data_IF_320006695294
#
_entry.id   IF_320006695294
#
_cell.length_a   1.000
_cell.length_b   1.000
_cell.length_c   1.000
_cell.angle_alpha   90.00
_cell.angle_beta   90.00
_cell.angle_gamma   90.00
#
_symmetry.space_group_name_H-M   'P 1'
#
loop_
_entity.id
_entity.type
_entity.pdbx_description
1 polymer ?
#
# COMPACT_ATOMS: atom_id res chain seq x y z
N UNK A 1 -17.93 16.94 -15.98
CA UNK A 1 -17.57 15.52 -14.91
C UNK A 1 -17.61 16.83 -13.46
N UNK A 2 -18.66 16.16 -12.43
CA UNK A 2 -18.86 17.22 -11.61
C UNK A 2 -18.88 16.72 -10.34
N UNK A 3 -19.15 14.79 -10.21
CA UNK A 3 -19.20 14.26 -8.86
C UNK A 3 -18.00 13.03 -9.06
N UNK A 4 -17.11 12.57 -7.75
CA UNK A 4 -16.32 11.77 -7.94
C UNK A 4 -16.32 10.97 -6.30
N UNK A 5 -15.97 9.89 -6.59
CA UNK A 5 -16.41 8.89 -5.57
C UNK A 5 -14.88 8.39 -5.22
N UNK A 6 -14.30 8.07 -4.07
CA UNK A 6 -12.88 7.85 -3.75
C UNK A 6 -13.30 6.49 -2.87
N UNK A 7 -13.42 4.99 -2.93
CA UNK A 7 -13.94 3.76 -2.59
C UNK A 7 -11.77 4.12 -1.16
N UNK A 8 -11.92 3.68 -0.20
CA UNK A 8 -11.23 2.93 0.08
C UNK A 8 -11.18 1.65 0.66
N UNK A 9 -9.99 1.31 1.02
CA UNK A 9 -9.99 -0.72 1.13
C UNK A 9 -10.27 -1.71 -0.03
N UNK A 10 -10.34 -0.97 -0.81
CA UNK A 10 -10.36 -2.15 -1.72
C UNK A 10 -9.20 -2.95 -1.92
N UNK A 11 -9.63 -4.40 -1.78
CA UNK A 11 -8.86 -5.34 -1.80
C UNK A 11 -7.70 -5.29 -0.82
N UNK A 12 -8.06 -4.52 0.36
CA UNK A 12 -7.33 -4.44 2.11
C UNK A 12 -8.04 -4.53 3.08
N UNK A 13 -8.01 -5.16 4.07
CA UNK A 13 -8.92 -5.28 5.25
C UNK A 13 -10.13 -5.51 4.91
N UNK A 14 -10.05 -7.09 3.91
CA UNK A 14 -11.33 -7.76 3.77
C UNK A 14 -10.69 -8.75 3.85
N UNK A 15 -11.70 -9.86 5.00
CA UNK A 15 -11.88 -11.08 4.99
C UNK A 15 -12.06 -12.22 4.05
N UNK A 16 -13.04 -11.95 3.16
CA UNK A 16 -13.56 -12.64 1.89
C UNK A 16 -12.65 -12.85 1.03
N UNK A 17 -11.57 -11.96 0.99
CA UNK A 17 -10.58 -12.19 0.43
C UNK A 17 -9.04 -12.72 0.76
N UNK A 18 -9.29 -12.85 2.41
CA UNK A 18 -7.80 -13.26 3.18
C UNK A 18 -7.36 -11.92 3.50
N UNK A 19 -7.21 -10.78 3.12
CA UNK A 19 -6.28 -9.61 2.60
C UNK A 19 -6.50 -9.06 3.96
N UNK A 20 -6.17 -9.33 5.18
CA UNK A 20 -6.45 -8.64 6.52
C UNK A 20 -5.41 -7.79 7.25
N UNK A 21 -4.76 -7.32 6.11
CA UNK A 21 -3.86 -6.13 6.50
C UNK A 21 -4.28 -4.89 5.67
N UNK A 22 -3.67 -3.98 6.28
CA UNK A 22 -3.94 -2.81 5.85
C UNK A 22 -2.96 -2.15 4.78
N UNK A 23 -3.05 -1.60 3.34
CA UNK A 23 -1.63 -1.66 3.02
C UNK A 23 -1.17 0.31 3.02
N UNK A 24 -1.67 0.58 3.78
CA UNK A 24 -1.03 1.67 4.67
C UNK A 24 -1.05 3.34 3.27
N UNK A 25 -0.77 3.20 2.06
CA UNK A 25 -0.61 4.17 1.77
C UNK A 25 -1.93 4.55 0.70
N UNK A 26 -2.57 3.98 0.79
CA UNK A 26 -4.29 4.34 0.09
C UNK A 26 -5.14 5.35 0.69
N UNK A 27 -4.90 5.60 1.81
CA UNK A 27 -6.04 6.77 2.55
C UNK A 27 -5.20 7.80 2.17
N UNK A 28 -3.94 8.28 2.14
CA UNK A 28 -3.12 9.14 1.57
C UNK A 28 -2.95 9.45 0.19
N UNK A 29 -2.63 8.68 -0.55
CA UNK A 29 -3.03 9.05 -2.00
C UNK A 29 -4.24 9.03 -2.52
N UNK A 30 -4.97 8.64 -2.10
CA UNK A 30 -6.31 8.96 -2.45
C UNK A 30 -6.61 10.57 -1.68
N UNK A 31 -6.26 11.27 -0.64
CA UNK A 31 -6.72 12.38 -0.24
C UNK A 31 -5.80 13.32 -0.93
N UNK A 32 -4.59 12.86 -0.95
CA UNK A 32 -3.33 13.98 -2.38
C UNK A 32 -4.22 13.72 -3.85
N UNK A 33 -4.58 12.79 -4.51
CA UNK A 33 -5.62 12.91 -5.78
C UNK A 33 -6.62 13.83 -5.43
N UNK A 34 -7.59 13.53 -4.69
CA UNK A 34 -8.69 14.39 -4.38
C UNK A 34 -8.58 15.95 -4.34
N UNK A 35 -7.89 16.27 -3.13
CA UNK A 35 -7.14 17.70 -3.36
C UNK A 35 -6.29 18.03 -4.42
N UNK A 36 -5.51 17.54 -5.33
CA UNK A 36 -5.53 18.04 -6.30
C UNK A 36 -6.90 18.11 -7.45
N UNK A 37 -7.65 16.95 -7.57
CA UNK A 37 -9.04 17.43 -8.23
C UNK A 37 -9.56 18.63 -7.77
N UNK A 38 -9.65 18.99 -6.40
CA UNK A 38 -10.15 20.23 -6.13
C UNK A 38 -9.29 21.34 -6.31
N UNK A 39 -8.33 21.23 -7.00
CA UNK A 39 -7.01 22.52 -7.30
C UNK A 39 -7.49 22.84 -8.35
N UNK A 40 -7.82 21.70 -8.85
CA UNK A 40 -7.58 22.02 -10.60
C UNK A 40 -9.31 21.88 -11.17
N UNK A 41 -10.38 21.94 -10.42
CA UNK A 41 -11.60 21.88 -10.38
C UNK A 41 -12.46 21.93 -9.29
N UNK A 42 -11.85 23.55 -9.06
CA UNK A 42 -12.79 23.57 -7.59
C UNK A 42 -14.12 23.65 -6.92
N UNK A 43 -15.19 23.40 -8.85
CA UNK A 43 -16.48 23.09 -8.44
C UNK A 43 -17.20 21.51 -8.74
N UNK A 44 -16.26 20.55 -8.41
CA UNK A 44 -16.14 19.30 -8.35
C UNK A 44 -16.53 18.83 -6.58
N UNK A 45 -17.45 18.09 -7.07
CA UNK A 45 -18.25 17.46 -5.65
C UNK A 45 -17.51 16.00 -5.57
N UNK A 46 -16.27 15.94 -4.26
CA UNK A 46 -15.31 14.42 -4.16
C UNK A 46 -16.31 14.44 -2.43
N UNK A 47 -16.16 12.80 -2.97
CA UNK A 47 -16.66 11.76 -1.77
C UNK A 47 -15.87 10.75 -1.49
N UNK A 48 -15.48 10.66 -0.43
CA UNK A 48 -14.58 9.53 0.48
C UNK A 48 -15.17 8.62 1.11
N UNK A 49 -15.33 7.54 0.68
CA UNK A 49 -16.21 6.19 1.34
C UNK A 49 -14.69 5.69 2.03
N UNK A 50 -14.88 5.45 3.42
CA UNK A 50 -13.91 5.10 4.26
C UNK A 50 -14.35 4.19 5.61
N UNK A 51 -13.33 2.74 6.10
CA UNK A 51 -13.63 2.76 7.52
C UNK A 51 -13.07 3.48 8.63
N UNK A 52 -11.55 4.01 8.14
CA UNK A 52 -10.69 4.69 9.34
C UNK A 52 -10.11 5.26 8.30
N UNK A 53 -9.58 6.65 8.46
CA UNK A 53 -9.07 7.13 7.87
C UNK A 53 -7.07 7.12 8.57
N UNK A 54 -6.00 6.34 8.14
CA UNK A 54 -4.90 6.08 8.43
C UNK A 54 -3.91 7.59 8.43
N UNK A 55 -3.30 7.63 9.49
CA UNK A 55 -2.61 9.03 9.27
C UNK A 55 -1.08 8.85 9.46
N UNK A 56 -0.50 8.03 8.42
CA UNK A 56 1.24 7.72 8.51
C UNK A 56 1.19 8.45 8.46
N UNK A 57 3.01 8.61 9.37
CA UNK A 57 3.55 9.73 9.09
C UNK A 57 3.20 11.36 9.52
N UNK A 58 4.40 11.85 9.86
CA UNK A 58 4.24 12.97 10.59
C UNK A 58 3.18 14.24 10.33
N UNK A 59 3.48 14.85 9.03
CA UNK A 59 2.34 15.65 8.29
C UNK A 59 1.36 15.51 7.77
N UNK A 60 0.70 14.20 7.55
CA UNK A 60 -0.31 12.94 6.88
C UNK A 60 -1.68 13.63 8.10
N UNK A 61 -1.64 13.76 9.58
CA UNK A 61 -2.59 14.12 10.17
C UNK A 61 -3.24 15.95 10.01
N UNK A 62 -2.20 16.46 9.79
CA UNK A 62 -1.94 17.95 9.09
C UNK A 62 -2.73 17.92 7.78
N UNK A 63 -2.24 17.35 7.16
CA UNK A 63 -3.10 16.97 5.63
C UNK A 63 -4.44 16.71 5.95
N UNK A 64 -5.26 15.66 6.56
CA UNK A 64 -6.01 14.94 7.00
C UNK A 64 -7.38 16.05 7.25
N UNK A 65 -6.77 16.82 8.14
CA UNK A 65 -7.69 17.76 8.83
C UNK A 65 -7.84 19.19 7.70
N UNK A 66 -6.89 19.82 7.00
CA UNK A 66 -7.35 20.50 5.48
C UNK A 66 -8.24 19.84 4.61
N UNK A 67 -8.47 18.91 4.64
CA UNK A 67 -9.17 18.24 3.20
C UNK A 67 -10.18 17.89 3.35
N UNK A 68 -10.55 17.52 5.28
CA UNK A 68 -12.30 17.75 5.58
C UNK A 68 -13.00 18.87 5.21
N UNK A 69 -12.62 20.07 5.19
CA UNK A 69 -13.07 21.44 4.71
C UNK A 69 -13.02 21.54 3.48
N UNK A 70 -13.00 20.56 2.35
CA UNK A 70 -13.11 20.33 0.85
C UNK A 70 -14.17 19.35 0.23
N UNK A 71 -13.48 17.84 0.90
CA UNK A 71 -13.92 16.62 0.60
C UNK A 71 -15.11 16.15 1.47
N UNK A 72 -15.91 15.73 1.40
CA UNK A 72 -17.07 14.59 1.87
C UNK A 72 -16.54 13.77 2.49
N UNK A 73 -16.57 13.39 3.77
CA UNK A 73 -16.24 12.31 4.26
C UNK A 73 -17.36 11.32 4.91
N UNK A 74 -17.63 10.11 3.97
CA UNK A 74 -18.82 9.38 4.62
C UNK A 74 -18.35 7.53 5.16
N UNK A 75 -18.31 7.44 6.35
CA UNK A 75 -18.14 6.71 6.98
C UNK A 75 -18.77 5.22 6.66
N UNK A 76 -18.64 4.53 5.99
CA UNK A 76 -18.84 3.32 5.60
C UNK A 76 -18.27 2.73 4.21
N UNK A 77 -18.14 1.67 3.76
CA UNK A 77 -17.80 0.64 2.74
C UNK A 77 -18.97 0.81 1.78
N UNK A 78 -19.17 0.99 0.32
CA UNK A 78 -19.91 0.90 -0.15
C UNK A 78 -20.45 -0.45 -0.47
N UNK A 79 -21.61 -1.15 -0.61
CA UNK A 79 -22.23 -2.60 -0.94
C UNK A 79 -22.22 -2.69 -2.70
N UNK A 80 -22.59 -2.03 -3.49
CA UNK A 80 -22.61 -2.50 -4.98
C UNK A 80 -22.60 -0.66 -5.97
N UNK A 81 -21.85 -1.04 -6.85
CA UNK A 81 -21.72 0.13 -8.03
C UNK A 81 -21.94 -0.37 -9.55
N UNK A 82 -23.35 0.04 -9.78
CA UNK A 82 -23.78 -0.14 -10.63
C UNK A 82 -23.94 0.51 -11.95
N UNK A 83 -23.99 0.65 -13.44
CA UNK A 83 -24.30 1.23 -14.24
C UNK A 83 -25.92 2.21 -13.96
N UNK A 84 -25.86 3.60 -14.51
CA UNK A 84 -26.86 3.99 -14.03
C UNK A 84 -26.74 5.02 -15.42
N UNK A 85 -28.07 6.10 -15.37
CA UNK A 85 -28.33 6.40 -16.85
C UNK A 85 -27.13 7.85 -16.82
N UNK A 86 -26.74 7.97 -18.20
CA UNK A 86 -25.92 8.91 -18.50
C UNK A 86 -24.84 8.77 -18.44
N UNK A 87 -23.93 7.45 -18.56
CA UNK A 87 -22.72 6.97 -18.03
C UNK A 87 -22.26 7.38 -16.65
N UNK A 88 -23.51 7.28 -15.83
CA UNK A 88 -22.91 7.56 -14.65
C UNK A 88 -23.06 5.90 -14.10
N UNK A 89 -22.17 6.06 -12.35
CA UNK A 89 -22.59 4.91 -11.87
C UNK A 89 -22.78 5.42 -9.95
N UNK A 90 -23.94 4.82 -10.24
CA UNK A 90 -24.99 4.57 -9.01
C UNK A 90 -23.51 3.85 -7.88
N UNK A 91 -23.60 4.27 -6.49
CA UNK A 91 -23.19 3.84 -5.60
C UNK A 91 -23.92 3.69 -4.37
N UNK A 92 -24.23 2.46 -3.98
CA UNK A 92 -25.60 2.52 -2.84
C UNK A 92 -24.32 2.08 -1.47
N UNK A 93 -25.07 2.74 -0.51
CA UNK A 93 -23.99 2.65 0.85
C UNK A 93 -25.14 3.00 1.91
N UNK A 94 -24.57 2.69 3.22
CA UNK A 94 -25.32 2.81 4.37
C UNK A 94 -24.84 3.99 5.06
N UNK A 95 -25.50 5.14 5.68
CA UNK A 95 -25.04 6.27 6.25
C UNK A 95 -26.64 6.43 7.07
N UNK A 96 -26.55 5.85 8.23
CA UNK A 96 -28.19 6.15 8.88
C UNK A 96 -29.08 5.13 8.49
N UNK A 97 -28.93 5.55 7.04
CA UNK A 97 -30.53 5.01 5.97
C UNK A 97 -29.54 4.13 4.62
N UNK A 98 -30.06 3.51 4.16
CA UNK A 98 -29.87 3.10 2.74
C UNK A 98 -29.89 4.47 1.27
N UNK A 99 -28.89 4.38 1.23
CA UNK A 99 -28.71 5.48 0.45
C UNK A 99 -27.95 5.38 -1.11
N UNK A 100 -28.62 5.57 -2.04
CA UNK A 100 -27.81 5.34 -3.69
C UNK A 100 -27.64 6.56 -4.48
N UNK A 101 -26.54 7.29 -4.69
CA UNK A 101 -26.12 8.56 -5.03
C UNK A 101 -25.31 8.05 -6.48
N UNK A 102 -25.66 8.84 -7.51
CA UNK A 102 -24.86 8.74 -8.85
C UNK A 102 -23.42 9.62 -9.07
N UNK A 103 -22.30 8.89 -9.15
CA UNK A 103 -21.29 9.76 -9.61
C UNK A 103 -21.11 9.78 -10.97
N UNK A 104 -20.12 10.70 -11.09
CA UNK A 104 -19.20 10.70 -12.82
C UNK A 104 -18.56 9.56 -12.65
N UNK A 105 -17.57 9.65 -11.79
CA UNK A 105 -16.14 8.86 -11.41
C UNK A 105 -16.23 8.24 -10.18
N UNK A 106 -15.73 6.74 -10.24
CA UNK A 106 -15.65 5.80 -8.87
C UNK A 106 -14.33 5.51 -9.08
N UNK A 107 -13.69 6.17 -8.21
CA UNK A 107 -11.96 5.77 -8.12
C UNK A 107 -11.69 4.59 -6.83
N UNK A 108 -11.73 3.23 -7.18
CA UNK A 108 -10.84 2.68 -6.24
C UNK A 108 -9.52 2.37 -6.00
N UNK A 109 -9.31 2.92 -4.32
CA UNK A 109 -8.16 3.12 -3.92
C UNK A 109 -7.60 1.53 -3.42
N UNK A 110 -6.97 0.89 -4.60
CA UNK A 110 -6.71 -0.06 -4.88
C UNK A 110 -5.55 -0.96 -3.94
N UNK A 111 -4.99 -1.49 -2.96
CA UNK A 111 -4.18 -1.69 -2.09
C UNK A 111 -2.95 -2.42 -3.24
N UNK A 112 -2.14 -2.58 -2.05
CA UNK A 112 -1.04 -3.10 -2.71
C UNK A 112 -0.67 -5.03 -2.06
N UNK A 113 -0.50 -6.15 -2.70
CA UNK A 113 -0.67 -6.80 -2.97
C UNK A 113 1.08 -7.54 -2.95
N UNK A 114 1.65 -8.72 -2.64
CA UNK A 114 2.75 -9.53 -2.90
C UNK A 114 2.31 -9.60 -4.56
N UNK A 115 3.64 -9.36 -5.15
CA UNK A 115 4.11 -9.91 -6.23
C UNK A 115 4.08 -11.29 -6.38
N UNK A 116 3.02 -12.09 -7.57
CA UNK A 116 2.89 -13.55 -7.66
C UNK A 116 4.61 -14.56 -8.36
N UNK A 117 4.80 -13.03 -8.80
CA UNK A 117 6.32 -13.45 -9.30
C UNK A 117 7.44 -13.54 -8.50
N UNK A 118 7.46 -12.14 -8.00
CA UNK A 118 8.36 -12.28 -6.89
C UNK A 118 8.03 -13.47 -5.22
N UNK A 119 7.05 -14.04 -5.25
CA UNK A 119 6.48 -14.81 -4.04
C UNK A 119 7.31 -16.53 -4.70
N UNK A 120 6.83 -16.53 -6.16
CA UNK A 120 7.53 -17.77 -7.12
C UNK A 120 8.76 -17.78 -7.04
N UNK A 121 9.55 -17.03 -6.69
CA UNK A 121 11.04 -16.62 -7.16
C UNK A 121 11.34 -16.68 -5.92
N UNK A 122 11.17 -16.60 -4.39
CA UNK A 122 11.45 -17.08 -3.14
C UNK A 122 11.20 -17.99 -2.64
N UNK A 123 9.85 -18.56 -3.38
CA UNK A 123 9.80 -19.89 -3.06
C UNK A 123 10.67 -20.79 -3.48
N UNK A 124 11.02 -20.32 -4.64
CA UNK A 124 12.39 -21.29 -5.64
C UNK A 124 13.45 -21.46 -4.88
N UNK A 125 13.59 -20.34 -4.31
CA UNK A 125 14.92 -19.92 -3.65
C UNK A 125 15.09 -20.71 -2.18
N UNK A 126 13.87 -21.39 -1.27
CA UNK A 126 14.12 -21.74 -0.22
C UNK A 126 13.55 -20.32 0.80
N UNK A 127 13.55 -19.28 0.41
CA UNK A 127 13.51 -18.04 1.11
C UNK A 127 12.10 -17.78 1.81
N UNK A 128 11.57 -18.42 1.67
CA UNK A 128 9.98 -18.20 1.65
C UNK A 128 9.00 -19.55 2.03
N UNK A 129 9.42 -19.33 3.38
CA UNK A 129 7.79 -20.78 4.21
C UNK A 129 7.13 -19.66 4.63
N UNK A 130 5.58 -19.97 3.85
CA UNK A 130 4.62 -19.31 4.74
C UNK A 130 3.67 -17.95 4.22
N UNK A 131 2.60 -17.50 3.99
CA UNK A 131 1.52 -16.60 3.88
C UNK A 131 1.63 -14.91 4.72
N UNK A 132 3.07 -15.25 5.66
CA UNK A 132 2.64 -14.46 6.54
C UNK A 132 3.46 -13.09 6.57
N UNK A 133 4.04 -12.56 5.32
CA UNK A 133 4.53 -11.23 5.07
C UNK A 133 3.66 -10.02 5.50
N UNK A 134 2.70 -10.17 4.87
CA UNK A 134 1.22 -8.91 5.07
C UNK A 134 0.65 -8.56 6.10
N UNK A 135 0.74 -10.16 7.12
CA UNK A 135 -0.51 -10.52 7.98
C UNK A 135 0.12 -10.47 9.18
N UNK A 136 1.37 -10.49 9.42
CA UNK A 136 2.40 -10.89 10.06
C UNK A 136 2.64 -9.45 11.24
N UNK A 137 2.25 -8.47 10.63
CA UNK A 137 2.48 -7.20 11.40
C UNK A 137 4.34 -6.93 11.16
N UNK A 138 4.72 -5.54 11.34
CA UNK A 138 6.08 -5.02 11.15
C UNK A 138 7.32 -5.49 12.23
N UNK A 139 6.75 -6.20 13.49
CA UNK A 139 7.93 -6.61 14.45
C UNK A 139 8.49 -7.49 13.93
N UNK A 140 7.84 -8.31 12.33
CA UNK A 140 8.52 -9.80 12.37
C UNK A 140 8.95 -10.04 11.09
N UNK A 141 9.18 -8.45 10.49
CA UNK A 141 9.89 -8.73 9.58
C UNK A 141 11.74 -8.45 9.50
N UNK A 142 11.92 -9.42 8.99
CA UNK A 142 13.23 -10.13 8.92
C UNK A 142 13.79 -9.56 7.60
N UNK A 143 14.67 -8.64 7.69
CA UNK A 143 15.25 -8.22 6.16
C UNK A 143 16.59 -9.06 5.88
N UNK A 144 17.15 -10.47 6.73
CA UNK A 144 18.06 -11.13 6.07
C UNK A 144 16.56 -12.48 5.71
N UNK A 145 16.67 -13.01 4.60
CA UNK A 145 15.90 -13.99 5.18
C UNK A 145 16.37 -15.46 4.76
N UNK A 146 17.48 -15.21 4.35
CA UNK A 146 18.77 -16.51 5.10
C UNK A 146 20.31 -15.64 4.69
N UNK A 147 21.48 -16.46 4.97
CA UNK A 147 22.47 -15.69 5.07
C UNK A 147 23.08 -15.26 3.77
N UNK A 148 23.43 -13.91 3.69
CA UNK A 148 23.52 -13.79 2.56
C UNK A 148 22.69 -13.15 1.93
N UNK A 149 21.33 -13.37 1.78
CA UNK A 149 20.23 -12.95 1.47
C UNK A 149 19.13 -11.96 2.00
N UNK A 150 19.12 -10.14 1.32
CA UNK A 150 18.85 -9.03 2.00
C UNK A 150 17.52 -8.68 1.14
N UNK A 151 16.66 -8.35 1.91
CA UNK A 151 15.60 -7.74 1.58
C UNK A 151 15.09 -6.43 1.82
N UNK A 152 14.30 -5.73 1.17
CA UNK A 152 13.93 -4.23 1.15
C UNK A 152 12.72 -4.18 0.51
N UNK A 153 11.98 -2.76 1.06
CA UNK A 153 11.03 -1.55 0.36
C UNK A 153 9.26 -2.68 0.79
N UNK A 154 8.59 -2.84 -0.31
CA UNK A 154 7.35 -3.16 -0.33
C UNK A 154 7.29 -4.32 -0.75
N UNK A 155 8.62 -5.38 -0.89
CA UNK A 155 8.13 -6.77 -0.73
C UNK A 155 7.65 -7.66 0.61
N UNK A 156 8.25 -6.70 1.77
CA UNK A 156 8.27 -6.77 3.04
C UNK A 156 6.99 -6.96 3.86
N UNK A 157 6.78 -5.37 3.23
CA UNK A 157 5.08 -5.39 3.74
C UNK A 157 4.46 -4.14 3.13
N UNK A 158 3.39 -3.84 2.95
CA UNK A 158 2.57 -2.12 2.34
C UNK A 158 3.12 -1.14 3.15
N UNK A 159 4.28 -0.64 2.69
CA UNK A 159 5.02 0.82 2.90
C UNK A 159 4.65 1.93 2.01
N UNK A 160 4.92 3.18 3.10
CA UNK A 160 5.38 4.39 2.00
C UNK A 160 6.68 4.70 1.32
N UNK A 161 7.01 5.62 0.62
CA UNK A 161 8.04 5.61 -0.39
C UNK A 161 9.50 6.14 0.80
N UNK A 162 9.11 6.57 1.67
CA UNK A 162 10.00 7.02 2.59
C UNK A 162 10.38 5.77 3.85
N UNK A 163 9.67 5.13 3.99
CA UNK A 163 10.10 3.56 4.86
C UNK A 163 10.83 2.53 3.73
N UNK A 164 10.36 2.54 2.29
CA UNK A 164 10.99 1.90 1.36
C UNK A 164 12.67 2.67 1.43
N UNK A 165 13.01 3.66 1.94
CA UNK A 165 14.14 4.11 1.56
C UNK A 165 14.89 3.93 2.53
N UNK A 166 14.23 3.86 4.15
CA UNK A 166 14.68 3.29 5.16
C UNK A 166 15.38 1.64 5.19
N UNK A 167 14.58 1.28 4.85
CA UNK A 167 14.40 -0.14 4.57
C UNK A 167 15.78 -0.50 3.56
N UNK A 168 15.59 -0.18 2.34
CA UNK A 168 16.43 -0.01 1.66
C UNK A 168 18.44 0.25 2.57
N UNK A 169 18.21 1.20 2.62
CA UNK A 169 19.30 1.87 3.70
C UNK A 169 19.88 0.78 4.75
N UNK A 170 18.73 0.03 5.83
CA UNK A 170 19.34 -1.14 6.41
C UNK A 170 19.66 -2.29 5.99
N UNK A 171 18.84 -2.54 5.00
CA UNK A 171 19.66 -3.51 4.44
C UNK A 171 20.81 -3.45 3.46
N UNK A 172 21.18 -2.39 3.76
CA UNK A 172 23.23 -2.28 2.79
C UNK A 172 23.78 -2.32 3.68
N UNK A 173 23.40 -1.92 5.16
CA UNK A 173 24.10 -1.52 5.88
C UNK A 173 24.00 -3.62 6.31
N UNK A 174 23.22 -4.22 6.74
CA UNK A 174 23.24 -5.62 7.17
C UNK A 174 23.96 -6.20 6.19
N UNK A 175 24.00 -6.34 4.67
CA UNK A 175 24.88 -6.67 3.52
C UNK A 175 26.23 -6.26 3.71
N UNK A 176 26.79 -4.88 4.53
CA UNK A 176 28.21 -4.44 4.55
C UNK A 176 28.78 -5.25 5.86
N UNK A 177 28.15 -5.26 7.11
CA UNK A 177 28.28 -6.53 8.12
C UNK A 177 28.71 -7.49 7.42
N UNK A 178 27.94 -8.22 7.03
CA UNK A 178 28.24 -9.76 6.13
C UNK A 178 29.40 -9.53 5.82
N UNK A 179 29.35 -8.85 4.78
CA UNK A 179 30.66 -8.80 3.95
C UNK A 179 31.92 -8.49 4.73
N UNK A 180 31.94 -7.65 5.94
CA UNK A 180 32.99 -7.31 6.29
C UNK A 180 33.46 -8.52 7.71
N UNK A 181 32.72 -9.22 8.15
CA UNK A 181 32.51 -10.50 8.78
C UNK A 181 33.29 -12.20 8.44
N UNK A 182 33.04 -11.49 6.52
CA UNK A 182 33.32 -12.57 5.50
C UNK A 182 34.93 -11.98 5.40
N UNK A 183 34.81 -11.13 5.32
CA UNK A 183 36.69 -10.82 5.14
C UNK A 183 37.69 -10.63 6.40
N UNK A 184 37.14 -11.85 7.00
CA UNK A 184 37.81 -12.53 8.04
C UNK A 184 38.43 -14.17 7.50
N UNK A 185 37.93 -13.93 6.60
CA UNK A 185 38.22 -15.73 5.67
C UNK A 185 39.05 -15.17 4.50
N UNK A 186 40.47 -15.65 4.19
CA UNK A 186 41.14 -15.76 3.60
C UNK A 186 41.02 -15.80 2.09
N UNK A 187 41.10 -14.68 1.54
CA UNK A 187 40.64 -15.02 0.15
C UNK A 187 41.59 -15.64 -0.45
N UNK A 188 41.22 -17.05 -1.50
CA UNK A 188 42.29 -18.20 -2.18
C UNK A 188 43.18 -17.25 -2.88
N UNK A 189 44.48 -16.97 -3.45
CA UNK A 189 44.82 -16.38 -4.44
C UNK A 189 44.53 -16.65 -5.56
N UNK A 190 43.86 -15.99 -6.63
CA UNK A 190 43.20 -16.45 -8.02
C UNK A 190 44.91 -16.83 -8.83
N UNK A 191 44.27 -18.72 -8.61
CA UNK A 191 45.70 -19.51 -9.42
C UNK A 191 45.81 -18.58 -11.28
N UNK A 192 47.33 -18.26 -11.16
CA UNK A 192 48.06 -17.34 -11.94
C UNK A 192 47.49 -17.69 -13.33
N UNK A 193 47.79 -19.02 -13.96
CA UNK A 193 46.96 -19.94 -14.89
C UNK A 193 46.16 -20.87 -15.12
N UNK A 194 44.76 -20.32 -15.87
CA UNK A 194 43.94 -21.17 -16.14
C UNK A 194 44.53 -22.13 -17.29
N UNK A 195 44.12 -23.82 -17.02
CA UNK A 195 44.24 -24.71 -17.98
C UNK A 195 43.38 -24.42 -19.64
#
# INVERSE_FOLDING_TARGET
MESLAFIQCVGSRDAALGHLWCSKLCCATALRLANRMKWDRPAAEITLFYIDIQTFGRDFEGFYEKSKQRIRFIRTIPGDILPADNSRLLVSYFDGEAKEEPFDLVVLSVGMMPDAANYDLLKQLGLFESKETFSSGYENISLCLEEGVFTAGALLSPMGIADAAAFGLKAAEEAMRYLASASSVSIPERPEEFP
#
